data_IF_293702866059
#
_entry.id   IF_293702866059
#
_cell.length_a   1.000
_cell.length_b   1.000
_cell.length_c   1.000
_cell.angle_alpha   90.00
_cell.angle_beta   90.00
_cell.angle_gamma   90.00
#
_symmetry.space_group_name_H-M   'P 1'
#
loop_
_entity.id
_entity.type
_entity.pdbx_description
1 polymer ?
#
# COMPACT_ATOMS: atom_id res chain seq x y z
N UNK A 1 -2.33 -9.01 5.26
CA UNK A 1 -3.11 -10.18 6.16
C UNK A 1 -4.20 -10.42 5.24
N UNK A 2 -4.75 -10.05 4.49
CA UNK A 2 -6.12 -10.97 3.57
C UNK A 2 -5.18 -11.97 2.75
N UNK A 3 -4.24 -11.55 1.85
CA UNK A 3 -3.56 -12.89 1.43
C UNK A 3 -3.01 -13.94 1.88
N UNK A 4 -2.69 -13.83 3.30
CA UNK A 4 -2.22 -14.75 4.12
C UNK A 4 -3.74 -15.64 4.55
N UNK A 5 -4.31 -14.56 5.12
CA UNK A 5 -5.99 -15.56 5.25
C UNK A 5 -6.71 -16.05 4.15
N UNK A 6 -6.39 -15.76 2.83
CA UNK A 6 -6.92 -16.75 1.50
C UNK A 6 -6.18 -18.14 1.45
N UNK A 7 -4.16 -17.95 1.65
CA UNK A 7 -3.47 -18.93 1.90
C UNK A 7 -4.07 -20.09 2.84
N UNK A 8 -4.65 -19.32 3.75
CA UNK A 8 -4.81 -20.38 4.99
C UNK A 8 -6.24 -20.99 4.77
N UNK A 9 -7.00 -20.39 4.24
CA UNK A 9 -8.12 -21.20 3.84
C UNK A 9 -9.03 -20.70 4.62
N UNK A 10 -9.18 -19.67 5.03
CA UNK A 10 -10.07 -19.10 6.63
C UNK A 10 -11.31 -17.89 5.65
N UNK A 11 -11.07 -18.11 4.31
CA UNK A 11 -11.92 -17.55 3.49
C UNK A 11 -12.85 -17.92 2.96
N UNK A 12 -14.34 -17.68 2.57
CA UNK A 12 -15.07 -17.99 1.35
C UNK A 12 -15.44 -17.03 0.41
N UNK A 13 -15.36 -17.27 -0.82
CA UNK A 13 -15.74 -16.57 -1.85
C UNK A 13 -16.72 -16.11 -2.07
N UNK A 14 -17.12 -14.46 -2.74
CA UNK A 14 -18.12 -13.80 -3.03
C UNK A 14 -18.43 -13.87 -4.56
N UNK A 15 -19.46 -14.15 -5.23
CA UNK A 15 -19.67 -13.74 -6.50
C UNK A 15 -20.69 -12.72 -6.14
N UNK A 16 -20.68 -10.93 -6.68
CA UNK A 16 -21.35 -9.87 -6.74
C UNK A 16 -20.83 -9.23 -7.95
N UNK A 17 -22.03 -8.91 -8.53
CA UNK A 17 -22.15 -7.97 -9.81
C UNK A 17 -21.74 -6.44 -9.03
N UNK A 18 -22.24 -6.59 -7.69
CA UNK A 18 -22.41 -4.90 -6.82
C UNK A 18 -20.86 -4.96 -7.14
N UNK A 19 -20.06 -5.94 -6.78
CA UNK A 19 -18.71 -5.50 -6.10
C UNK A 19 -17.77 -5.67 -7.65
N UNK A 20 -18.30 -5.95 -8.55
CA UNK A 20 -17.41 -6.57 -9.55
C UNK A 20 -17.54 -5.19 -9.89
N UNK A 21 -18.00 -4.34 -10.13
CA UNK A 21 -18.76 -2.76 -10.90
C UNK A 21 -18.34 -2.48 -10.52
N UNK A 22 -18.58 -1.99 -8.92
CA UNK A 22 -17.39 -0.63 -8.41
C UNK A 22 -16.47 -0.60 -7.81
N UNK A 23 -16.06 -2.21 -7.65
CA UNK A 23 -14.32 -2.28 -6.90
C UNK A 23 -13.45 -2.58 -8.42
N UNK A 24 -12.46 -1.80 -8.41
CA UNK A 24 -11.94 -2.33 -9.67
C UNK A 24 -10.64 -3.23 -9.25
N UNK A 25 -10.26 -4.59 -10.57
CA UNK A 25 -9.45 -5.44 -10.16
C UNK A 25 -8.57 -5.61 -9.19
N UNK A 26 -7.49 -4.60 -9.28
CA UNK A 26 -6.62 -4.38 -8.40
C UNK A 26 -6.86 -4.20 -6.70
N UNK A 27 -7.94 -4.30 -7.03
CA UNK A 27 -8.43 -4.08 -4.79
C UNK A 27 -9.40 -5.12 -4.45
N UNK A 28 -9.29 -6.46 -5.32
CA UNK A 28 -9.95 -7.54 -5.11
C UNK A 28 -9.38 -8.58 -5.55
N UNK A 29 -9.38 -10.01 -4.68
CA UNK A 29 -8.87 -11.18 -5.07
C UNK A 29 -9.51 -11.66 -6.07
N UNK A 30 -8.76 -12.03 -7.07
CA UNK A 30 -9.20 -13.12 -8.84
C UNK A 30 -10.08 -14.29 -8.15
N UNK A 31 -9.58 -14.50 -7.20
CA UNK A 31 -10.76 -15.82 -6.82
C UNK A 31 -12.14 -15.18 -5.74
N UNK A 32 -12.31 -14.31 -5.45
CA UNK A 32 -13.13 -13.73 -4.73
C UNK A 32 -13.31 -13.57 -3.30
N UNK A 33 -12.26 -14.20 -2.57
CA UNK A 33 -12.16 -14.14 -1.40
C UNK A 33 -12.12 -13.27 -0.25
N UNK A 34 -11.05 -11.87 -1.00
CA UNK A 34 -11.46 -10.56 -0.32
C UNK A 34 -11.97 -9.76 -1.42
N UNK A 35 -12.13 -8.31 -0.48
CA UNK A 35 -12.39 -7.38 -1.57
C UNK A 35 -11.80 -5.95 -0.52
N UNK A 36 -11.16 -5.29 -1.68
CA UNK A 36 -10.64 -3.73 -0.45
C UNK A 36 -11.57 -2.76 -0.36
N UNK A 37 -12.13 -2.49 0.81
CA UNK A 37 -13.46 -1.19 0.91
C UNK A 37 -12.61 -0.09 0.89
N UNK A 38 -11.41 0.52 1.45
CA UNK A 38 -10.64 1.77 1.32
C UNK A 38 -9.23 1.43 1.07
N UNK A 39 -8.42 2.74 0.37
CA UNK A 39 -6.91 3.12 -0.22
C UNK A 39 -6.52 3.13 1.07
N UNK A 40 -5.20 3.31 1.15
CA UNK A 40 -4.40 4.34 1.81
C UNK A 40 -2.57 4.32 1.00
N UNK A 41 -2.35 5.13 0.82
CA UNK A 41 -1.12 5.81 0.30
C UNK A 41 -0.19 5.63 1.16
N UNK A 42 0.77 4.80 1.30
CA UNK A 42 1.95 5.28 2.18
C UNK A 42 2.79 5.95 1.45
N UNK A 43 3.16 7.50 1.62
CA UNK A 43 4.12 8.35 1.05
C UNK A 43 5.03 8.70 2.00
N UNK A 44 5.73 9.55 1.55
CA UNK A 44 6.92 10.68 1.99
C UNK A 44 6.30 11.61 3.08
N UNK A 45 6.69 11.63 4.17
CA UNK A 45 6.27 12.36 4.95
C UNK A 45 7.81 13.16 5.53
N UNK A 46 8.13 14.55 5.60
CA UNK A 46 8.98 15.44 5.71
C UNK A 46 9.17 16.45 6.30
N UNK A 47 10.15 16.92 7.13
CA UNK A 47 9.88 18.31 8.03
C UNK A 47 10.17 19.37 6.75
N UNK A 48 9.15 20.39 6.92
CA UNK A 48 9.35 21.45 5.97
C UNK A 48 10.65 22.56 5.93
N UNK A 49 10.98 22.84 7.34
CA UNK A 49 11.87 23.10 7.42
C UNK A 49 13.29 22.84 7.01
N UNK A 50 13.09 21.11 6.51
CA UNK A 50 14.76 20.60 6.64
C UNK A 50 14.67 19.90 5.06
N UNK A 51 13.58 19.73 4.70
CA UNK A 51 13.39 19.55 2.78
C UNK A 51 12.35 20.27 2.35
N UNK A 52 12.63 20.47 1.02
CA UNK A 52 12.23 20.79 0.17
C UNK A 52 11.09 19.71 -0.84
N UNK A 53 9.90 20.13 -1.46
CA UNK A 53 9.38 19.25 -2.15
C UNK A 53 10.21 18.46 -3.18
N UNK A 54 11.24 19.68 -3.89
CA UNK A 54 11.60 19.29 -5.11
C UNK A 54 12.89 18.33 -4.60
N UNK A 55 13.75 17.70 -3.69
CA UNK A 55 14.00 17.46 -3.27
C UNK A 55 13.90 15.76 -2.80
N UNK A 56 12.34 15.81 -3.58
CA UNK A 56 11.94 14.53 -3.25
C UNK A 56 11.28 13.73 -4.71
N UNK A 57 11.80 12.70 -5.24
CA UNK A 57 11.12 11.85 -5.93
C UNK A 57 10.61 10.73 -5.75
N UNK A 58 11.10 9.31 -5.71
CA UNK A 58 11.02 8.01 -5.87
C UNK A 58 11.17 7.20 -4.67
N UNK A 59 10.85 6.72 -4.21
CA UNK A 59 10.63 5.40 -3.04
C UNK A 59 12.50 5.13 -3.35
N UNK A 60 12.98 4.53 -4.33
CA UNK A 60 14.21 4.26 -4.65
C UNK A 60 15.31 5.46 -4.66
N UNK A 61 14.94 6.67 -4.65
CA UNK A 61 16.04 7.71 -4.54
C UNK A 61 16.07 8.03 -3.14
N UNK A 62 15.37 7.47 -2.02
CA UNK A 62 15.19 7.60 -0.41
C UNK A 62 16.91 6.49 -0.30
N UNK A 63 17.42 5.87 -1.14
CA UNK A 63 18.64 4.94 -0.97
C UNK A 63 19.51 5.98 -1.07
N UNK A 64 19.63 7.13 -1.39
CA UNK A 64 20.76 7.97 -1.93
C UNK A 64 21.48 8.72 -0.81
N UNK A 65 22.74 8.93 -0.81
CA UNK A 65 23.67 9.09 -0.01
C UNK A 65 22.90 10.36 0.87
N UNK A 66 22.29 11.27 0.53
CA UNK A 66 21.62 12.46 0.60
C UNK A 66 20.66 12.34 2.09
N UNK A 67 20.06 11.03 1.89
CA UNK A 67 19.73 10.87 3.05
C UNK A 67 19.85 9.88 4.07
N UNK A 68 21.35 9.56 3.99
CA UNK A 68 22.33 9.10 5.06
C UNK A 68 21.75 9.72 6.56
N UNK A 69 21.61 8.76 7.81
CA UNK A 69 21.26 9.49 9.21
C UNK A 69 19.84 9.93 8.66
N UNK A 70 19.25 10.23 7.91
CA UNK A 70 17.61 10.99 7.95
C UNK A 70 16.15 10.69 7.60
N UNK A 71 16.50 9.04 7.51
CA UNK A 71 15.48 8.57 7.63
C UNK A 71 14.82 7.68 8.88
N UNK A 72 13.60 8.04 9.12
CA UNK A 72 12.65 8.02 10.72
C UNK A 72 11.63 6.50 9.79
N UNK A 73 12.03 5.49 10.06
CA UNK A 73 10.96 4.29 9.39
C UNK A 73 10.73 3.51 11.40
N UNK A 74 9.28 3.13 10.83
CA UNK A 74 9.19 2.45 11.69
C UNK A 74 9.51 0.65 12.25
N UNK A 75 10.50 0.01 12.75
CA UNK A 75 10.80 -1.17 12.86
C UNK A 75 9.47 -2.11 12.64
N UNK A 76 10.28 -3.31 11.85
CA UNK A 76 9.16 -4.04 11.51
C UNK A 76 8.88 -5.46 11.96
#
# INVERSE_FOLDING_TARGET
NLWQAEQEGVLKPLQSAVIEENIPAQYRSSTGSWTGLSLRARTIFYSTERVKPSELSTYEALADKNWEGRLCLRTS
#
